data_IF_535819209537
#
_entry.id   IF_535819209537
#
_cell.length_a   1.000
_cell.length_b   1.000
_cell.length_c   1.000
_cell.angle_alpha   90.00
_cell.angle_beta   90.00
_cell.angle_gamma   90.00
#
_symmetry.space_group_name_H-M   'P 1'
#
loop_
_entity.id
_entity.type
_entity.pdbx_description
1 polymer ?
#
# COMPACT_ATOMS: atom_id res chain seq x y z
N UNK A 1 2.44 17.37 6.58
CA UNK A 1 1.94 16.28 7.27
C UNK A 1 0.84 15.72 6.61
N UNK A 2 0.61 14.34 6.27
CA UNK A 2 -0.54 14.08 5.26
C UNK A 2 -0.31 12.47 5.26
N UNK A 3 -1.59 12.17 5.00
CA UNK A 3 -2.09 10.26 5.84
C UNK A 3 -1.01 9.89 3.99
N UNK A 4 -0.47 8.53 4.95
CA UNK A 4 0.21 7.74 4.09
C UNK A 4 -0.08 7.17 2.64
N UNK A 5 -1.57 6.93 2.84
CA UNK A 5 -2.10 5.88 1.73
C UNK A 5 -2.88 7.21 0.50
N UNK A 6 -2.64 8.53 0.79
CA UNK A 6 -2.79 9.50 -0.17
C UNK A 6 -1.68 10.41 -0.90
N UNK A 7 -0.88 10.09 -0.01
CA UNK A 7 0.80 10.67 -0.42
C UNK A 7 1.10 9.67 -0.76
N UNK A 8 1.42 8.43 -1.21
CA UNK A 8 1.57 7.38 -1.78
C UNK A 8 1.36 7.58 -3.24
N UNK A 9 0.00 7.16 -3.33
CA UNK A 9 -0.93 7.39 -4.24
C UNK A 9 -0.91 8.99 -5.41
N UNK A 10 -0.33 9.89 -4.40
CA UNK A 10 0.16 11.45 -5.41
C UNK A 10 1.50 11.23 -5.69
N UNK A 11 2.05 10.46 -4.93
CA UNK A 11 3.84 10.65 -5.16
C UNK A 11 3.90 9.41 -7.11
N UNK A 12 2.90 8.38 -6.55
CA UNK A 12 2.93 7.71 -8.14
C UNK A 12 2.39 8.47 -9.04
N UNK A 13 1.08 9.18 -9.36
CA UNK A 13 1.14 10.13 -9.97
C UNK A 13 2.02 10.70 -10.87
N UNK A 14 2.21 11.93 -9.83
CA UNK A 14 4.14 12.84 -9.87
C UNK A 14 4.81 12.08 -10.90
N UNK A 15 5.07 10.80 -10.47
CA UNK A 15 6.42 10.42 -11.01
C UNK A 15 6.09 9.58 -12.13
N UNK A 16 4.68 9.23 -12.55
CA UNK A 16 4.66 8.47 -13.87
C UNK A 16 4.61 7.03 -13.68
N UNK A 17 4.75 6.43 -12.34
CA UNK A 17 5.95 5.21 -11.67
C UNK A 17 4.44 4.00 -12.52
N UNK A 18 5.36 2.78 -13.57
CA UNK A 18 4.66 1.90 -14.19
C UNK A 18 4.32 0.95 -13.00
N UNK A 19 5.13 1.26 -11.64
CA UNK A 19 5.26 -0.10 -10.67
C UNK A 19 5.64 0.50 -9.17
N UNK A 20 4.03 0.00 -8.47
CA UNK A 20 4.32 0.51 -7.28
C UNK A 20 4.94 -0.81 -6.43
N UNK A 21 6.02 -1.11 -5.49
CA UNK A 21 6.66 -2.26 -4.43
C UNK A 21 6.17 -1.37 -3.38
N UNK A 22 5.69 -2.49 -2.31
CA UNK A 22 5.53 -1.97 -0.95
C UNK A 22 5.56 -3.51 -0.04
N UNK A 23 5.86 -3.14 1.03
CA UNK A 23 5.75 -4.15 2.03
C UNK A 23 4.79 -3.94 2.51
N UNK A 24 4.04 -5.53 3.43
CA UNK A 24 2.89 -5.46 3.93
C UNK A 24 3.67 -6.39 5.57
N UNK A 25 2.60 -5.95 6.82
CA UNK A 25 2.82 -6.45 7.95
C UNK A 25 1.97 -7.68 7.72
N UNK A 26 2.27 -9.05 8.43
CA UNK A 26 1.56 -9.73 8.82
C UNK A 26 1.09 -9.43 10.53
N UNK A 27 0.12 -9.30 10.44
CA UNK A 27 -0.27 -9.50 12.14
C UNK A 27 -0.85 -10.40 12.32
N UNK A 28 -0.91 -11.14 13.78
CA UNK A 28 -1.08 -12.37 14.06
C UNK A 28 -2.88 -12.30 14.01
N UNK A 29 -3.50 -13.83 14.42
CA UNK A 29 -4.88 -14.19 14.73
C UNK A 29 -5.39 -12.94 14.91
N UNK A 30 -5.49 -12.30 15.88
CA UNK A 30 -6.44 -11.27 16.27
C UNK A 30 -5.41 -9.94 16.27
N UNK A 31 -5.97 -9.01 15.46
CA UNK A 31 -7.02 -7.67 15.35
C UNK A 31 -7.52 -7.31 13.80
N UNK A 32 -8.72 -7.97 13.90
CA UNK A 32 -10.14 -7.45 14.06
C UNK A 32 -9.74 -6.44 12.42
N UNK A 33 -9.65 -6.78 11.29
CA UNK A 33 -9.45 -5.81 10.01
C UNK A 33 -9.55 -4.62 10.53
N UNK A 34 -7.81 -4.58 9.93
CA UNK A 34 -7.49 -2.96 9.70
C UNK A 34 -8.50 -2.37 8.75
N UNK A 35 -9.41 -1.82 8.51
CA UNK A 35 -10.35 -0.87 7.91
C UNK A 35 -9.53 -0.24 6.81
N UNK A 36 -9.25 -1.12 5.87
CA UNK A 36 -7.99 -0.67 5.26
C UNK A 36 -6.51 -0.35 5.32
N UNK A 37 -5.73 -1.35 4.72
CA UNK A 37 -4.27 -1.11 5.00
C UNK A 37 -3.42 -0.47 3.88
N UNK A 38 -2.64 0.52 4.02
CA UNK A 38 -2.06 1.57 3.31
C UNK A 38 -1.87 0.47 1.80
N UNK A 39 -1.46 -0.95 1.92
CA UNK A 39 -1.21 -1.32 0.96
C UNK A 39 -2.88 -2.29 -0.11
N UNK A 40 -3.58 -2.25 1.12
CA UNK A 40 -4.75 -2.08 0.28
C UNK A 40 -5.32 -0.94 -0.69
N UNK A 41 -5.28 -0.07 0.16
CA UNK A 41 -5.73 1.30 0.03
C UNK A 41 -4.50 1.43 -1.70
N UNK A 42 -4.04 1.17 -1.63
CA UNK A 42 -3.25 1.98 -2.79
C UNK A 42 -3.18 0.63 -4.12
N UNK A 43 -3.26 -0.39 -3.80
CA UNK A 43 -3.86 -1.95 -4.57
C UNK A 43 -5.15 -1.38 -5.44
N UNK A 44 -5.82 -0.42 -4.76
CA UNK A 44 -7.33 0.41 -5.25
C UNK A 44 -7.37 1.28 -5.66
N UNK A 45 -6.16 2.46 -5.71
CA UNK A 45 -6.55 3.63 -5.76
C UNK A 45 -5.27 3.87 -7.03
N UNK A 46 -4.16 3.23 -7.22
CA UNK A 46 -3.35 4.19 -7.50
C UNK A 46 -2.99 3.52 -9.42
N UNK A 47 -3.12 3.75 -10.45
CA UNK A 47 -3.13 3.96 -12.40
C UNK A 47 -2.07 2.87 -12.61
N UNK A 48 -1.29 2.06 -11.55
CA UNK A 48 -0.37 1.66 -12.00
C UNK A 48 -0.37 0.04 -11.31
N UNK A 49 0.63 -0.67 -11.72
CA UNK A 49 0.83 -2.47 -11.12
C UNK A 49 1.34 -2.19 -9.75
N UNK A 50 0.68 -2.76 -8.84
CA UNK A 50 1.01 -2.85 -7.27
C UNK A 50 1.48 -4.04 -6.80
N UNK A 51 2.99 -4.45 -6.38
CA UNK A 51 3.63 -5.92 -6.01
C UNK A 51 3.93 -5.48 -4.51
N UNK A 52 3.33 -6.31 -3.66
CA UNK A 52 2.88 -6.37 -1.89
C UNK A 52 4.30 -7.63 -2.02
N UNK A 53 5.38 -6.87 -0.94
CA UNK A 53 6.17 -8.01 -0.36
C UNK A 53 5.76 -8.66 0.52
N UNK A 54 5.63 -9.53 0.94
CA UNK A 54 5.38 -10.33 2.55
C UNK A 54 6.62 -10.93 2.98
N UNK A 55 6.85 -10.01 4.08
CA UNK A 55 7.79 -10.57 4.93
C UNK A 55 7.37 -12.43 5.45
N UNK A 56 9.12 -12.85 5.30
CA UNK A 56 9.35 -14.37 5.73
C UNK A 56 9.15 -14.59 7.41
N UNK A 57 9.09 -13.56 8.08
CA UNK A 57 9.10 -13.57 9.86
C UNK A 57 7.83 -14.35 10.16
#
# INVERSE_FOLDING_TARGET
IGDPKEMICEAVEELNADLLVMGCRSVGPIKRVFLGSVSNYCSNNVPCAVMIVKGTT
#
